data_IF_313933662001
#
_entry.id   IF_313933662001
#
_cell.length_a   1.000
_cell.length_b   1.000
_cell.length_c   1.000
_cell.angle_alpha   90.00
_cell.angle_beta   90.00
_cell.angle_gamma   90.00
#
_symmetry.space_group_name_H-M   'P 1'
#
loop_
_entity.id
_entity.type
_entity.pdbx_description
1 polymer ?
#
# COMPACT_ATOMS: atom_id res chain seq x y z
N UNK A 1 -55.44 -51.28 -37.09
CA UNK A 1 -55.39 -49.72 -37.01
C UNK A 1 -53.62 -49.50 -36.34
N UNK A 2 -53.04 -48.62 -36.93
CA UNK A 2 -52.86 -47.93 -38.07
C UNK A 2 -51.26 -47.28 -38.25
N UNK A 3 -50.43 -47.59 -39.16
CA UNK A 3 -49.75 -46.17 -39.93
C UNK A 3 -49.00 -45.76 -39.10
N UNK A 4 -47.48 -45.71 -39.41
CA UNK A 4 -46.35 -44.51 -39.30
C UNK A 4 -45.92 -44.60 -40.46
N UNK A 5 -46.06 -43.18 -40.77
CA UNK A 5 -45.84 -42.83 -41.79
C UNK A 5 -44.43 -41.57 -41.84
N UNK A 6 -43.43 -41.32 -42.29
CA UNK A 6 -42.42 -40.27 -42.61
C UNK A 6 -42.62 -38.96 -42.67
N UNK A 7 -41.53 -38.33 -41.07
CA UNK A 7 -41.25 -37.29 -41.81
C UNK A 7 -40.39 -36.39 -40.76
N UNK A 8 -39.09 -35.92 -40.97
CA UNK A 8 -38.46 -35.30 -40.02
C UNK A 8 -38.33 -33.32 -40.34
N UNK A 9 -38.26 -32.76 -39.60
CA UNK A 9 -37.19 -32.02 -39.71
C UNK A 9 -36.77 -30.95 -37.92
N UNK A 10 -35.85 -30.46 -37.34
CA UNK A 10 -35.45 -29.27 -36.80
C UNK A 10 -35.08 -29.43 -35.21
N UNK A 11 -33.53 -28.54 -35.65
CA UNK A 11 -33.00 -27.85 -34.73
C UNK A 11 -32.78 -28.18 -33.24
N UNK A 12 -31.97 -28.24 -32.67
CA UNK A 12 -30.93 -27.59 -31.65
C UNK A 12 -29.48 -27.80 -31.87
N UNK A 13 -28.35 -26.75 -32.48
CA UNK A 13 -27.94 -25.79 -31.30
C UNK A 13 -26.62 -25.72 -31.12
N UNK A 14 -25.27 -24.64 -31.85
CA UNK A 14 -24.21 -24.80 -32.33
C UNK A 14 -23.40 -25.25 -31.47
N UNK A 15 -22.31 -26.40 -31.54
CA UNK A 15 -20.95 -26.47 -30.84
C UNK A 15 -20.15 -26.57 -32.36
N UNK A 16 -19.31 -25.60 -32.18
CA UNK A 16 -17.74 -26.19 -32.86
C UNK A 16 -16.77 -26.50 -32.38
N UNK A 17 -16.38 -27.84 -32.76
CA UNK A 17 -15.61 -28.75 -32.50
C UNK A 17 -14.08 -28.45 -33.11
N UNK A 18 -12.99 -28.16 -33.35
CA UNK A 18 -11.95 -28.04 -33.85
C UNK A 18 -11.49 -28.66 -35.31
N UNK A 19 -11.46 -27.88 -36.49
CA UNK A 19 -10.97 -28.40 -37.83
C UNK A 19 -9.69 -29.09 -37.18
N UNK A 20 -9.72 -30.76 -37.89
CA UNK A 20 -8.52 -31.23 -37.72
C UNK A 20 -7.95 -31.24 -39.29
N UNK A 21 -6.30 -30.64 -39.53
CA UNK A 21 -5.70 -31.26 -40.30
C UNK A 21 -5.19 -32.10 -40.68
N UNK A 22 -5.26 -32.94 -40.89
CA UNK A 22 -4.64 -34.45 -41.03
C UNK A 22 -3.42 -34.06 -42.32
N UNK A 23 -1.95 -34.30 -42.54
CA UNK A 23 -0.66 -34.35 -43.12
C UNK A 23 -0.90 -34.93 -44.65
N UNK A 24 -0.52 -33.90 -45.81
CA UNK A 24 -0.28 -34.50 -46.67
C UNK A 24 -0.02 -33.32 -48.00
N UNK A 25 1.34 -32.64 -47.84
CA UNK A 25 2.32 -32.55 -49.06
C UNK A 25 3.32 -31.57 -48.42
N UNK A 26 4.54 -31.87 -48.41
CA UNK A 26 5.65 -31.80 -49.19
C UNK A 26 5.59 -30.60 -50.11
N UNK A 27 5.53 -29.52 -49.79
CA UNK A 27 6.22 -28.82 -50.85
C UNK A 27 7.56 -28.14 -50.11
N UNK A 28 8.79 -27.79 -50.79
CA UNK A 28 10.14 -27.65 -50.14
C UNK A 28 11.32 -28.09 -49.48
N UNK A 29 12.16 -28.27 -50.56
CA UNK A 29 13.25 -28.88 -50.87
C UNK A 29 14.36 -28.69 -49.44
N UNK A 30 14.95 -30.28 -49.69
CA UNK A 30 16.22 -30.05 -48.65
C UNK A 30 17.32 -29.01 -48.96
N UNK A 31 17.69 -28.39 -48.84
CA UNK A 31 19.21 -27.61 -49.11
C UNK A 31 19.14 -26.44 -47.74
N UNK A 32 20.53 -26.29 -46.92
CA UNK A 32 20.98 -25.82 -46.64
C UNK A 32 20.41 -26.08 -44.82
N UNK A 33 21.11 -27.21 -44.13
CA UNK A 33 21.51 -27.37 -43.21
C UNK A 33 22.02 -26.31 -42.31
N UNK A 34 21.62 -25.38 -41.89
CA UNK A 34 21.93 -24.56 -40.98
C UNK A 34 21.14 -25.05 -39.13
N UNK A 35 22.15 -25.89 -38.43
CA UNK A 35 21.92 -26.33 -37.80
C UNK A 35 21.26 -25.30 -36.26
N UNK A 36 20.19 -25.20 -36.27
CA UNK A 36 19.61 -24.00 -35.73
C UNK A 36 19.55 -25.13 -34.07
N UNK A 37 21.03 -24.60 -33.60
CA UNK A 37 21.10 -25.01 -32.21
C UNK A 37 20.09 -24.07 -31.20
N UNK A 38 18.69 -25.01 -30.87
CA UNK A 38 18.26 -23.99 -29.91
C UNK A 38 19.10 -24.46 -29.03
N UNK A 39 19.28 -22.73 -28.84
CA UNK A 39 19.57 -22.46 -27.89
C UNK A 39 18.46 -22.29 -26.74
N UNK A 40 17.83 -23.80 -26.31
CA UNK A 40 17.37 -23.68 -25.04
C UNK A 40 17.89 -22.91 -24.24
N UNK A 41 17.39 -21.42 -24.16
CA UNK A 41 16.88 -20.80 -23.45
C UNK A 41 16.57 -21.17 -22.16
N UNK A 42 17.37 -21.77 -20.89
CA UNK A 42 16.44 -22.46 -20.30
C UNK A 42 16.35 -21.33 -19.52
N UNK A 43 15.05 -20.86 -19.66
CA UNK A 43 13.87 -20.13 -18.72
C UNK A 43 13.81 -21.45 -17.44
N UNK A 44 14.99 -21.63 -16.75
CA UNK A 44 14.97 -22.27 -15.37
C UNK A 44 15.21 -20.88 -14.21
N UNK A 45 14.77 -19.86 -14.59
CA UNK A 45 14.92 -19.15 -13.19
C UNK A 45 13.08 -18.75 -13.49
N UNK A 46 12.90 -18.94 -12.22
CA UNK A 46 11.43 -18.96 -11.33
C UNK A 46 11.22 -17.12 -12.39
N UNK A 47 10.80 -16.56 -12.91
CA UNK A 47 10.67 -15.38 -13.82
C UNK A 47 8.99 -14.67 -12.54
N UNK A 48 9.27 -15.27 -11.30
CA UNK A 48 8.46 -14.96 -10.38
C UNK A 48 9.13 -12.87 -10.51
N UNK A 49 8.74 -12.29 -12.05
CA UNK A 49 9.57 -10.55 -11.68
C UNK A 49 8.60 -9.60 -11.48
N UNK A 50 7.00 -9.89 -11.12
CA UNK A 50 6.32 -9.43 -10.76
C UNK A 50 6.01 -9.46 -9.41
N UNK A 51 6.00 -8.56 -8.15
CA UNK A 51 5.79 -8.01 -7.08
C UNK A 51 4.09 -7.85 -7.51
N UNK A 52 3.19 -8.07 -6.72
CA UNK A 52 1.82 -7.56 -5.86
C UNK A 52 2.14 -6.95 -5.07
N UNK A 53 1.56 -5.71 -4.70
CA UNK A 53 1.36 -5.06 -3.67
C UNK A 53 0.45 -5.80 -2.59
N UNK A 54 1.30 -6.02 -0.78
CA UNK A 54 -0.03 -6.27 -0.02
C UNK A 54 -1.11 -5.20 0.08
N UNK A 55 -2.59 -5.71 -0.11
CA UNK A 55 -3.62 -4.79 0.25
C UNK A 55 -4.03 -5.57 1.93
N UNK A 56 -3.49 -6.43 2.40
CA UNK A 56 -4.16 -6.93 3.95
C UNK A 56 -3.01 -5.94 4.93
N UNK A 57 -3.46 -5.77 6.28
CA UNK A 57 -2.98 -5.03 7.31
C UNK A 57 -1.62 -4.38 6.66
N UNK A 58 -1.94 -3.83 5.77
CA UNK A 58 -0.78 -2.80 5.30
C UNK A 58 -1.03 -1.05 5.48
N UNK A 59 -1.80 -0.76 6.57
CA UNK A 59 -2.08 0.87 6.58
C UNK A 59 -1.12 1.58 6.54
N UNK A 60 -1.70 2.59 5.83
CA UNK A 60 -0.37 3.98 6.04
C UNK A 60 -1.26 4.83 6.78
N UNK A 61 -0.46 6.40 7.42
CA UNK A 61 -0.09 7.39 7.94
C UNK A 61 0.20 8.34 7.95
N UNK A 62 -0.28 8.95 6.67
CA UNK A 62 0.58 9.92 5.45
C UNK A 62 2.18 9.90 5.35
N UNK A 63 2.62 10.79 5.47
CA UNK A 63 3.92 11.11 5.17
C UNK A 63 4.88 10.09 5.75
N UNK A 64 6.17 9.60 5.38
CA UNK A 64 7.37 8.67 5.92
C UNK A 64 6.50 7.14 6.15
N UNK A 65 5.09 7.17 6.26
CA UNK A 65 4.17 5.65 6.42
C UNK A 65 4.80 4.72 5.73
N UNK A 66 5.41 4.61 4.57
CA UNK A 66 5.87 3.66 3.41
C UNK A 66 7.29 3.58 3.82
N UNK A 67 8.33 4.19 4.48
CA UNK A 67 9.32 3.72 4.56
C UNK A 67 9.61 2.52 5.94
N UNK A 68 10.17 1.99 6.10
CA UNK A 68 11.18 1.31 7.33
C UNK A 68 10.23 1.95 8.38
N UNK A 69 10.21 1.19 9.70
CA UNK A 69 9.73 1.94 11.16
C UNK A 69 11.44 2.85 11.29
N UNK A 70 10.72 4.23 11.48
CA UNK A 70 11.90 5.30 12.05
C UNK A 70 12.51 4.49 12.95
N UNK A 71 13.74 5.10 12.83
CA UNK A 71 14.70 4.82 14.59
C UNK A 71 14.68 6.04 15.13
N UNK A 72 15.34 5.99 16.51
CA UNK A 72 14.82 7.12 17.63
C UNK A 72 15.90 8.54 16.61
N UNK A 73 16.89 7.70 16.33
CA UNK A 73 17.68 8.59 15.50
C UNK A 73 17.48 9.87 13.98
N UNK A 74 16.84 8.45 13.53
CA UNK A 74 16.00 9.19 12.42
C UNK A 74 14.95 10.03 13.08
N UNK A 75 14.16 9.69 13.97
CA UNK A 75 13.15 10.86 14.37
C UNK A 75 13.74 12.03 14.70
N UNK A 76 14.99 11.58 15.47
CA UNK A 76 15.79 12.90 16.42
C UNK A 76 16.22 14.40 14.92
N UNK A 77 16.27 13.54 14.08
CA UNK A 77 17.13 14.04 12.49
C UNK A 77 15.66 14.73 12.49
N UNK A 78 14.11 14.40 12.13
CA UNK A 78 13.05 15.22 11.66
C UNK A 78 12.51 16.31 12.58
N UNK A 79 12.81 15.65 13.87
CA UNK A 79 12.64 17.07 14.86
C UNK A 79 13.55 18.20 14.77
N UNK A 80 14.87 17.61 14.64
CA UNK A 80 15.96 18.92 14.60
C UNK A 80 15.92 19.71 12.93
N UNK A 81 14.97 18.79 12.51
CA UNK A 81 14.60 19.83 10.96
C UNK A 81 13.25 20.26 10.95
N UNK A 82 12.79 20.38 12.03
CA UNK A 82 11.44 21.30 12.33
C UNK A 82 11.87 22.54 13.09
N UNK A 83 12.95 22.39 14.10
CA UNK A 83 13.67 23.29 14.58
C UNK A 83 14.29 23.85 14.05
N UNK A 84 14.86 23.81 12.87
CA UNK A 84 15.63 24.36 11.77
C UNK A 84 14.71 25.34 10.74
N UNK A 85 13.46 25.42 10.86
CA UNK A 85 12.63 25.77 10.29
C UNK A 85 11.98 26.80 10.66
N UNK A 86 12.25 26.91 12.03
CA UNK A 86 11.38 27.80 13.31
C UNK A 86 9.69 27.13 13.75
N UNK A 87 9.54 25.56 13.23
CA UNK A 87 8.39 25.30 13.89
C UNK A 87 8.32 24.83 15.13
N UNK A 88 7.08 24.30 15.61
CA UNK A 88 6.86 24.11 16.98
C UNK A 88 6.27 22.17 17.13
N UNK A 89 7.05 21.89 17.32
CA UNK A 89 7.09 20.30 17.74
C UNK A 89 5.82 20.06 18.79
N UNK A 90 4.78 18.51 18.59
CA UNK A 90 4.03 18.38 19.15
C UNK A 90 3.65 16.51 18.59
N UNK A 91 3.22 15.96 19.63
CA UNK A 91 2.71 14.74 19.78
C UNK A 91 1.22 14.39 20.12
N UNK A 92 0.69 13.74 19.29
CA UNK A 92 -0.82 13.37 19.41
C UNK A 92 -0.74 11.58 19.51
N UNK A 93 -1.90 11.09 19.97
CA UNK A 93 -1.90 9.62 20.19
C UNK A 93 -3.68 9.22 20.05
N UNK A 94 -3.31 8.32 19.68
CA UNK A 94 -4.99 7.57 19.37
C UNK A 94 -5.06 5.96 19.10
N UNK A 95 -6.44 5.27 19.60
CA UNK A 95 -6.33 4.15 20.08
C UNK A 95 -6.84 3.68 18.54
N UNK A 96 -7.72 4.58 17.47
CA UNK A 96 -8.24 3.46 16.46
C UNK A 96 -6.93 3.97 15.40
N UNK A 97 -6.30 4.87 14.68
CA UNK A 97 -4.98 5.29 14.28
C UNK A 97 -5.91 5.23 12.83
N UNK A 98 -7.31 5.72 12.27
CA UNK A 98 -7.82 5.73 11.23
C UNK A 98 -9.25 6.47 10.92
N UNK A 99 -9.16 7.28 9.99
CA UNK A 99 -10.23 8.08 9.34
C UNK A 99 -11.40 7.19 9.09
N UNK A 100 -12.72 7.64 9.62
CA UNK A 100 -13.84 7.02 8.94
C UNK A 100 -14.80 8.10 9.45
N UNK A 101 -15.91 7.82 8.80
CA UNK A 101 -17.41 8.40 8.46
C UNK A 101 -18.67 7.80 9.10
N UNK A 102 -18.47 8.49 10.63
CA UNK A 102 -19.70 8.07 11.36
C UNK A 102 -20.80 9.22 11.19
N UNK A 103 -20.70 10.30 11.74
CA UNK A 103 -21.24 11.19 11.98
C UNK A 103 -21.74 11.84 10.70
N UNK A 104 -21.15 12.39 9.76
CA UNK A 104 -21.84 12.89 8.23
C UNK A 104 -20.90 12.03 6.89
N UNK A 105 -21.63 12.14 5.63
CA UNK A 105 -21.06 12.35 4.65
C UNK A 105 -21.02 13.33 3.74
N UNK A 106 -21.15 14.48 4.25
CA UNK A 106 -21.25 15.81 3.27
C UNK A 106 -19.14 15.54 2.56
N UNK A 107 -18.65 16.41 1.64
CA UNK A 107 -17.86 16.38 1.00
C UNK A 107 -16.91 17.19 1.99
N UNK A 108 -15.52 16.77 2.70
CA UNK A 108 -14.90 17.65 3.24
C UNK A 108 -14.50 17.13 4.19
N UNK A 109 -15.94 16.30 5.21
CA UNK A 109 -16.03 15.68 6.49
C UNK A 109 -15.71 14.36 6.80
N UNK A 110 -14.36 14.12 7.18
CA UNK A 110 -14.61 12.99 7.97
C UNK A 110 -13.84 12.64 9.37
N UNK A 111 -14.54 11.92 10.30
CA UNK A 111 -14.05 11.74 11.76
C UNK A 111 -13.08 11.09 11.73
N UNK A 112 -12.22 11.18 13.17
CA UNK A 112 -11.38 10.08 13.15
C UNK A 112 -9.66 11.38 12.90
N UNK A 113 -9.54 12.44 11.97
CA UNK A 113 -9.14 13.48 11.99
C UNK A 113 -7.78 13.52 12.84
N UNK A 114 -8.77 13.82 13.99
CA UNK A 114 -8.00 14.71 14.98
C UNK A 114 -7.69 13.83 15.89
N UNK A 115 -6.85 13.88 16.80
CA UNK A 115 -5.82 12.64 18.21
C UNK A 115 -6.28 13.71 19.02
N UNK A 116 -5.91 12.37 20.04
CA UNK A 116 -5.72 13.39 21.60
C UNK A 116 -4.28 14.00 21.59
N UNK A 117 -4.18 15.27 22.18
CA UNK A 117 -2.82 15.81 22.42
C UNK A 117 -2.39 15.26 23.43
N UNK A 118 -0.93 14.75 23.41
CA UNK A 118 -0.43 14.52 24.42
C UNK A 118 0.06 16.08 25.32
N UNK A 119 0.10 16.42 26.19
CA UNK A 119 0.31 17.46 26.96
C UNK A 119 -0.04 18.79 25.61
N UNK A 120 1.08 19.32 25.69
CA UNK A 120 1.03 21.02 24.89
C UNK A 120 2.12 20.82 24.23
N UNK A 121 1.79 21.42 22.60
CA UNK A 121 2.92 21.73 21.91
C UNK A 121 4.27 22.49 22.89
N UNK A 122 5.71 22.15 22.26
CA UNK A 122 6.67 21.93 22.56
C UNK A 122 7.23 23.33 22.39
N UNK A 123 6.49 24.42 22.90
CA UNK A 123 7.19 26.26 22.52
C UNK A 123 8.42 26.18 23.11
N UNK A 124 9.22 27.12 22.08
CA UNK A 124 10.63 27.30 22.72
C UNK A 124 11.50 25.80 22.81
N UNK A 125 11.20 24.75 22.35
CA UNK A 125 11.89 23.43 22.58
C UNK A 125 13.40 23.56 21.45
N UNK A 126 14.41 23.21 21.94
CA UNK A 126 15.51 23.72 21.41
C UNK A 126 16.41 22.33 21.20
N UNK A 127 16.31 21.90 22.16
CA UNK A 127 16.54 19.98 21.65
C UNK A 127 15.91 18.60 21.35
N UNK A 128 16.31 17.90 20.29
CA UNK A 128 15.20 17.01 20.25
C UNK A 128 15.16 15.82 20.80
N UNK A 129 16.29 15.61 22.19
CA UNK A 129 16.39 14.64 22.95
C UNK A 129 14.67 15.08 24.14
N UNK A 130 14.44 16.27 24.23
CA UNK A 130 13.51 16.59 24.56
C UNK A 130 12.18 15.72 23.97
N UNK A 131 12.27 16.33 23.14
CA UNK A 131 11.20 15.43 22.11
C UNK A 131 11.10 13.87 22.38
N UNK A 132 12.21 13.50 22.03
CA UNK A 132 12.35 11.99 22.15
C UNK A 132 12.02 11.46 23.50
N UNK A 133 12.57 12.27 24.34
CA UNK A 133 11.81 12.27 25.59
C UNK A 133 10.16 12.17 26.15
N UNK A 134 9.51 12.99 25.68
CA UNK A 134 7.86 12.74 25.68
C UNK A 134 7.97 12.29 25.12
N UNK A 135 8.20 11.71 23.58
CA UNK A 135 7.93 10.25 23.04
C UNK A 135 7.96 9.19 24.14
N UNK A 136 9.21 8.77 24.41
CA UNK A 136 9.17 7.73 25.50
C UNK A 136 8.22 7.33 26.47
N UNK A 137 7.74 8.91 27.60
CA UNK A 137 6.94 8.52 28.07
C UNK A 137 5.63 8.85 27.32
N UNK A 138 5.02 9.38 26.19
CA UNK A 138 3.87 8.60 25.86
C UNK A 138 3.98 7.28 25.65
N UNK A 139 4.81 6.87 25.32
CA UNK A 139 5.02 5.40 24.53
C UNK A 139 4.54 4.45 26.09
N UNK A 140 5.31 4.86 26.77
CA UNK A 140 5.21 4.51 28.14
C UNK A 140 3.98 4.33 28.59
N UNK A 141 3.49 5.14 28.96
CA UNK A 141 1.85 5.71 29.06
C UNK A 141 0.91 5.03 28.06
N UNK A 142 0.79 4.89 27.23
CA UNK A 142 0.24 4.57 26.03
C UNK A 142 0.63 3.28 25.39
N UNK A 143 0.75 2.36 25.53
CA UNK A 143 1.82 1.25 24.54
C UNK A 143 1.08 0.44 23.68
N UNK A 144 -0.46 0.42 23.59
CA UNK A 144 -0.78 0.37 22.85
C UNK A 144 -1.61 1.25 21.84
N UNK A 145 -1.31 2.59 21.86
CA UNK A 145 -1.49 3.82 21.35
C UNK A 145 -0.71 3.84 20.02
N UNK A 146 -1.38 4.20 18.77
CA UNK A 146 -0.61 4.82 17.48
C UNK A 146 -0.10 6.39 18.22
N UNK A 147 1.11 6.80 18.03
CA UNK A 147 1.26 8.23 18.24
C UNK A 147 2.20 8.26 16.64
N UNK A 148 2.04 10.05 16.91
CA UNK A 148 2.34 10.61 15.70
C UNK A 148 3.42 12.21 16.31
N UNK A 149 4.36 12.34 15.67
CA UNK A 149 4.89 13.73 16.05
C UNK A 149 4.09 14.62 15.31
N UNK A 150 4.00 15.83 15.23
CA UNK A 150 3.71 16.75 14.50
C UNK A 150 4.51 18.16 14.63
N UNK A 151 4.42 19.05 13.42
CA UNK A 151 4.94 20.54 13.73
C UNK A 151 4.39 21.22 13.09
N UNK A 152 4.00 22.28 13.94
CA UNK A 152 3.46 23.58 13.68
C UNK A 152 4.35 25.02 13.25
N UNK A 153 3.38 26.01 12.19
CA UNK A 153 4.08 26.94 11.74
C UNK A 153 3.17 28.01 12.21
N UNK A 154 3.55 28.94 13.24
CA UNK A 154 3.33 29.94 13.63
C UNK A 154 2.82 31.29 12.73
N UNK A 155 3.39 31.22 11.92
CA UNK A 155 3.38 32.28 10.78
C UNK A 155 2.73 32.43 9.94
N UNK A 156 2.50 31.02 9.51
CA UNK A 156 1.37 30.49 8.16
C UNK A 156 0.11 29.56 9.18
N UNK A 157 0.12 29.95 10.51
CA UNK A 157 -1.12 29.50 10.60
C UNK A 157 -1.41 28.05 10.23
N UNK A 158 -0.58 27.21 10.57
CA UNK A 158 -0.89 25.54 9.74
C UNK A 158 0.31 24.82 10.63
N UNK A 159 -0.56 23.20 10.31
CA UNK A 159 0.07 22.12 10.41
C UNK A 159 1.40 21.94 9.62
N UNK A 160 2.07 21.79 9.46
CA UNK A 160 3.51 21.90 8.19
C UNK A 160 3.89 20.58 8.14
N UNK A 161 3.83 19.62 9.36
CA UNK A 161 4.58 18.27 8.80
C UNK A 161 3.74 16.97 10.07
N UNK A 162 3.50 16.06 9.81
CA UNK A 162 2.99 15.04 10.61
C UNK A 162 3.72 13.68 10.23
N UNK A 163 4.12 13.15 11.06
CA UNK A 163 4.43 11.28 10.31
C UNK A 163 4.50 10.45 11.97
N UNK A 164 4.19 9.11 11.96
CA UNK A 164 3.75 8.22 12.79
C UNK A 164 5.23 7.85 13.54
N UNK A 165 4.63 7.05 14.83
CA UNK A 165 5.74 7.35 15.57
C UNK A 165 6.00 5.67 16.32
N UNK A 166 4.80 5.29 16.79
CA UNK A 166 4.49 3.82 17.21
C UNK A 166 3.01 3.36 16.49
N UNK A 167 3.10 2.10 15.83
CA UNK A 167 1.61 1.60 15.96
C UNK A 167 1.70 0.66 16.75
N UNK A 168 0.35 0.01 17.28
CA UNK A 168 0.53 -0.65 18.03
C UNK A 168 0.79 -2.12 17.69
N UNK A 169 1.54 -3.11 18.20
CA UNK A 169 1.87 -4.58 18.01
C UNK A 169 0.48 -5.37 18.19
N UNK A 170 -0.13 -5.22 16.90
CA UNK A 170 -1.37 -6.64 17.21
C UNK A 170 -1.06 -7.87 17.06
#
# INVERSE_FOLDING_TARGET
MSAGIFAAPAAAGSGYHGLKANPTKQLFSTKDSVAWSRKTVSNGCKTSCMKTWNPINNKKFEALSYLPPLSDESIAKEVDYMMKNGWIPCLEFDEEGSVRREHSRMPGYYDGRYWTLWKLPMFGCTDASQVLHEIHECKKAYPNAYIRCLAFDNKHQGQCMAFVIQKPSN
#
